data_IF_493368616980
#
_entry.id   IF_493368616980
#
_cell.length_a   1.000
_cell.length_b   1.000
_cell.length_c   1.000
_cell.angle_alpha   90.00
_cell.angle_beta   90.00
_cell.angle_gamma   90.00
#
_symmetry.space_group_name_H-M   'P 1'
#
loop_
_entity.id
_entity.type
_entity.pdbx_description
1 polymer ?
#
# COMPACT_ATOMS: atom_id res chain seq x y z
N UNK A 1 -11.66 8.10 -20.23
CA UNK A 1 -12.11 6.73 -19.34
C UNK A 1 -12.26 7.09 -17.56
N UNK A 2 -13.67 6.90 -17.86
CA UNK A 2 -13.77 6.94 -15.93
C UNK A 2 -13.28 5.86 -15.33
N UNK A 3 -11.59 5.68 -15.11
CA UNK A 3 -10.86 4.60 -14.47
C UNK A 3 -11.54 4.49 -12.66
N UNK A 4 -12.28 3.65 -12.29
CA UNK A 4 -12.75 3.26 -11.21
C UNK A 4 -12.05 2.64 -10.43
N UNK A 5 -11.82 3.69 -8.69
CA UNK A 5 -11.01 3.09 -7.90
C UNK A 5 -10.78 1.91 -7.67
N UNK A 6 -9.72 0.86 -7.66
CA UNK A 6 -9.27 0.11 -7.00
C UNK A 6 -10.55 -0.34 -5.25
N UNK A 7 -10.71 -1.28 -5.03
CA UNK A 7 -11.16 -2.01 -4.22
C UNK A 7 -10.45 -3.10 -3.75
N UNK A 8 -9.98 -3.43 -2.57
CA UNK A 8 -9.55 -4.76 -2.33
C UNK A 8 -10.18 -6.08 -2.40
N UNK A 9 -10.17 -7.34 -2.78
CA UNK A 9 -10.55 -7.98 -3.83
C UNK A 9 -11.55 -9.12 -2.64
N UNK A 10 -12.73 -8.77 -3.28
CA UNK A 10 -14.06 -9.72 -2.04
C UNK A 10 -13.42 -10.65 -1.26
N UNK A 11 -12.85 -11.97 -1.46
CA UNK A 11 -13.01 -13.05 -1.15
C UNK A 11 -11.46 -13.00 0.14
N UNK A 12 -10.74 -11.63 0.09
CA UNK A 12 -9.80 -10.87 0.96
C UNK A 12 -10.50 -9.86 2.23
N UNK A 13 -11.34 -9.51 1.89
CA UNK A 13 -12.39 -8.92 2.89
C UNK A 13 -13.38 -9.72 3.72
N UNK A 14 -13.60 -11.31 3.21
CA UNK A 14 -14.96 -12.12 3.28
C UNK A 14 -13.71 -12.50 4.87
N UNK A 15 -12.71 -13.33 4.27
CA UNK A 15 -11.75 -13.88 5.78
C UNK A 15 -11.62 -12.77 6.46
N UNK A 16 -12.15 -11.60 6.74
CA UNK A 16 -11.18 -10.83 7.41
C UNK A 16 -11.90 -11.20 8.94
N UNK A 17 -13.16 -11.61 8.88
CA UNK A 17 -13.95 -11.76 10.00
C UNK A 17 -13.80 -13.30 10.59
N UNK A 18 -12.91 -14.01 9.76
CA UNK A 18 -12.92 -15.71 10.34
C UNK A 18 -11.75 -15.19 10.90
N UNK A 19 -10.35 -14.51 11.15
CA UNK A 19 -8.95 -14.64 11.18
C UNK A 19 -9.23 -13.24 12.77
N UNK A 20 -8.33 -13.78 13.73
CA UNK A 20 -7.99 -12.93 14.41
C UNK A 20 -6.71 -12.20 14.06
N UNK A 21 -5.48 -12.58 13.22
CA UNK A 21 -4.87 -11.69 12.75
C UNK A 21 -5.23 -10.44 10.99
N UNK A 22 -4.42 -10.11 11.55
CA UNK A 22 -4.66 -8.65 10.18
C UNK A 22 -4.03 -8.72 9.35
N UNK A 23 -4.17 -9.90 7.66
CA UNK A 23 -3.80 -9.98 6.46
C UNK A 23 -3.33 -8.65 5.91
N UNK A 24 -2.15 -9.12 5.46
CA UNK A 24 -1.68 -7.67 4.35
C UNK A 24 -1.23 -8.24 2.91
N UNK A 25 -2.10 -7.69 2.08
CA UNK A 25 -1.53 -8.03 0.33
C UNK A 25 -1.16 -6.97 -0.25
N UNK A 26 -0.27 -7.08 -1.39
CA UNK A 26 0.15 -6.05 -2.04
C UNK A 26 -1.18 -5.43 -2.66
N UNK A 27 -1.57 -4.58 -3.46
CA UNK A 27 -2.17 -3.54 -4.12
C UNK A 27 -1.35 -2.74 -4.95
N UNK A 28 -0.74 -3.48 -6.35
CA UNK A 28 -0.57 -3.01 -7.59
C UNK A 28 -1.44 -2.24 -8.66
N UNK A 29 -2.58 -2.33 -8.73
CA UNK A 29 -3.73 -1.90 -9.10
C UNK A 29 -3.92 -0.50 -8.68
N UNK A 30 -4.05 -0.64 -7.22
CA UNK A 30 -4.07 0.80 -6.42
C UNK A 30 -3.37 1.64 -6.84
N UNK A 31 -1.76 1.19 -6.87
CA UNK A 31 -0.85 2.29 -6.90
C UNK A 31 -0.96 2.67 -8.48
N UNK A 32 -1.19 1.84 -9.50
CA UNK A 32 -1.23 2.26 -10.74
C UNK A 32 -2.02 3.58 -10.76
N UNK A 33 -3.65 3.15 -10.23
CA UNK A 33 -4.59 3.99 -10.05
C UNK A 33 -4.55 6.02 -9.37
N UNK A 34 -3.53 5.25 -8.44
CA UNK A 34 -3.32 6.73 -7.31
C UNK A 34 -2.15 7.39 -8.50
N UNK A 35 -1.17 6.49 -9.05
CA UNK A 35 -0.07 7.63 -10.01
C UNK A 35 -1.07 8.11 -11.24
N UNK A 36 -1.79 7.48 -11.54
CA UNK A 36 -3.00 7.86 -13.12
C UNK A 36 -4.11 9.09 -12.33
N UNK A 37 -4.08 9.12 -11.47
CA UNK A 37 -5.45 10.28 -10.81
C UNK A 37 -4.20 11.21 -9.98
N UNK A 38 -3.98 10.87 -9.11
CA UNK A 38 -3.28 11.95 -8.26
C UNK A 38 -1.92 12.86 -8.75
N UNK A 39 -0.94 11.80 -8.93
CA UNK A 39 0.70 11.85 -9.25
C UNK A 39 0.87 12.87 -11.06
N UNK A 40 -0.40 12.15 -12.13
CA UNK A 40 0.14 12.36 -13.05
C UNK A 40 -0.73 13.44 -13.41
N UNK A 41 -0.07 15.01 -14.24
CA UNK A 41 -0.57 16.13 -14.54
C UNK A 41 -1.99 15.76 -15.78
N UNK A 42 -2.99 16.51 -15.14
CA UNK A 42 -4.09 16.11 -16.05
C UNK A 42 -5.04 14.90 -15.04
N UNK A 43 -4.47 14.45 -14.46
CA UNK A 43 -5.21 13.23 -13.87
C UNK A 43 -6.57 13.91 -13.40
N UNK A 44 -7.58 13.15 -12.81
CA UNK A 44 -8.64 13.48 -12.49
C UNK A 44 -8.60 14.33 -10.84
N UNK A 45 -7.79 13.50 -10.24
CA UNK A 45 -7.14 14.42 -8.45
C UNK A 45 -5.91 14.84 -8.22
N UNK A 46 -5.34 14.93 -9.94
CA UNK A 46 -4.54 15.64 -9.42
C UNK A 46 -3.97 16.69 -8.57
N UNK A 47 -2.65 16.91 -7.74
CA UNK A 47 -2.88 17.64 -6.96
C UNK A 47 -1.33 17.93 -7.05
N UNK A 48 -0.87 19.35 -7.58
CA UNK A 48 0.32 19.97 -7.64
C UNK A 48 1.56 20.05 -6.09
N UNK A 49 0.84 19.83 -4.90
CA UNK A 49 1.72 19.57 -3.83
C UNK A 49 1.72 18.40 -4.19
N UNK A 50 1.65 17.09 -4.47
CA UNK A 50 2.25 15.88 -5.01
C UNK A 50 3.53 15.84 -5.79
N UNK A 51 3.89 17.00 -6.47
CA UNK A 51 4.81 16.74 -7.75
C UNK A 51 6.17 15.87 -6.95
N UNK A 52 6.58 16.20 -5.88
CA UNK A 52 7.25 15.08 -5.29
C UNK A 52 7.74 14.50 -4.95
N UNK A 53 6.38 13.51 -4.76
CA UNK A 53 6.32 12.03 -4.56
C UNK A 53 6.28 11.56 -6.14
N UNK A 54 5.88 12.18 -7.22
CA UNK A 54 6.10 11.78 -8.38
C UNK A 54 7.60 11.99 -9.00
N UNK A 55 8.37 12.78 -8.71
CA UNK A 55 9.45 12.90 -8.90
C UNK A 55 10.70 11.28 -8.70
N UNK A 56 9.74 11.75 -7.24
CA UNK A 56 10.81 10.72 -6.32
C UNK A 56 10.60 8.93 -7.34
N UNK A 57 9.15 8.86 -7.29
CA UNK A 57 8.63 7.92 -7.91
C UNK A 57 9.35 7.74 -9.93
N UNK A 58 9.70 8.77 -10.31
CA UNK A 58 9.75 8.71 -11.73
C UNK A 58 11.42 7.85 -11.56
N UNK A 59 11.99 8.64 -10.58
CA UNK A 59 13.97 8.15 -10.05
C UNK A 59 13.86 7.01 -9.89
N UNK A 60 13.03 6.48 -8.90
CA UNK A 60 12.58 5.15 -8.18
C UNK A 60 11.22 4.51 -8.14
N UNK A 61 10.93 3.83 -9.29
CA UNK A 61 9.35 3.05 -9.12
C UNK A 61 9.51 2.47 -7.55
N UNK A 62 10.73 1.93 -6.97
CA UNK A 62 10.08 1.14 -5.97
C UNK A 62 10.03 1.99 -4.32
N UNK A 63 10.22 3.36 -5.06
CA UNK A 63 9.69 4.11 -4.00
C UNK A 63 8.31 4.16 -2.62
N UNK A 64 7.35 4.03 -4.01
CA UNK A 64 6.47 4.07 -2.88
C UNK A 64 5.45 2.72 -3.02
N UNK A 65 5.15 1.68 -2.35
CA UNK A 65 3.89 0.58 -2.26
C UNK A 65 2.63 0.51 -1.69
N UNK A 66 2.03 -0.13 -1.82
CA UNK A 66 0.50 0.03 -1.91
C UNK A 66 0.23 -1.86 -1.53
N UNK A 67 -0.90 -1.84 -0.22
CA UNK A 67 -0.94 -2.90 0.47
C UNK A 67 -2.46 -2.32 1.45
N UNK A 68 -3.30 -3.64 0.94
CA UNK A 68 -4.44 -3.97 1.30
C UNK A 68 -4.62 -4.66 2.90
N UNK A 69 -4.72 -3.93 3.62
CA UNK A 69 -5.15 -4.75 5.17
C UNK A 69 -6.73 -4.91 5.11
N UNK A 70 -7.10 -6.49 5.44
CA UNK A 70 -8.05 -7.11 5.64
C UNK A 70 -9.36 -6.47 6.60
N UNK A 71 -8.61 -5.48 8.01
CA UNK A 71 -9.61 -4.70 8.18
C UNK A 71 -8.82 -3.50 8.93
N UNK A 72 -9.67 -2.11 9.23
CA UNK A 72 -9.13 -0.68 9.96
C UNK A 72 -8.43 -1.51 11.21
N UNK A 73 -7.34 -1.11 11.87
CA UNK A 73 -6.27 -1.04 12.89
C UNK A 73 -7.13 -0.38 14.04
N UNK A 74 -7.52 -1.37 14.99
CA UNK A 74 -8.23 -0.84 16.14
C UNK A 74 -7.13 -0.44 17.09
N UNK A 75 -7.25 0.12 17.98
CA UNK A 75 -5.80 0.96 19.60
C UNK A 75 -7.01 1.34 20.02
N UNK A 76 -7.62 0.26 21.16
CA UNK A 76 -7.99 0.84 22.32
C UNK A 76 -9.19 2.06 22.23
N UNK A 77 -8.46 3.36 21.81
CA UNK A 77 -10.06 4.60 21.58
C UNK A 77 -9.83 5.01 20.01
N UNK A 78 -8.89 4.43 19.16
CA UNK A 78 -8.91 4.82 18.12
C UNK A 78 -9.33 3.45 16.44
N UNK A 79 -9.37 3.98 15.68
CA UNK A 79 -9.71 3.52 14.24
C UNK A 79 -8.86 4.00 13.40
N UNK A 80 -7.64 3.47 12.90
CA UNK A 80 -6.98 3.80 11.85
C UNK A 80 -7.30 3.04 10.65
N UNK A 81 -8.04 3.74 9.77
CA UNK A 81 -8.08 3.12 8.31
C UNK A 81 -7.19 2.83 6.96
N UNK A 82 -6.24 3.31 7.35
CA UNK A 82 -4.84 3.34 6.83
C UNK A 82 -3.60 4.48 6.82
N UNK A 83 -2.58 3.82 6.68
CA UNK A 83 -1.45 3.96 7.17
C UNK A 83 -0.30 4.35 6.14
N UNK A 84 0.48 5.41 6.30
CA UNK A 84 1.56 5.69 5.06
C UNK A 84 2.88 5.24 5.90
N UNK A 85 4.05 4.69 5.56
CA UNK A 85 5.04 4.83 6.96
C UNK A 85 6.14 3.95 5.83
N UNK A 86 7.43 4.62 6.48
CA UNK A 86 8.99 4.23 5.54
C UNK A 86 8.84 2.63 6.44
N UNK A 87 9.28 1.90 5.28
CA UNK A 87 9.15 0.44 5.60
C UNK A 87 11.06 0.47 6.91
N UNK A 88 10.54 -0.24 7.68
CA UNK A 88 11.81 -0.22 8.73
C UNK A 88 11.78 -1.82 9.13
N UNK A 89 13.06 -2.27 8.88
CA UNK A 89 13.43 -3.52 9.28
C UNK A 89 14.01 -4.00 10.78
N UNK A 90 13.26 -5.12 11.20
CA UNK A 90 14.01 -4.98 12.65
C UNK A 90 15.51 -5.64 12.40
N UNK A 91 16.08 -5.76 13.57
CA UNK A 91 17.40 -6.17 13.49
C UNK A 91 17.31 -7.46 13.88
N UNK A 92 18.42 -8.30 13.48
CA UNK A 92 18.19 -9.90 13.97
C UNK A 92 18.29 -10.64 12.63
N UNK A 93 18.69 -11.75 12.84
CA UNK A 93 18.97 -12.45 11.50
C UNK A 93 17.95 -13.22 10.72
N UNK A 94 17.02 -14.50 11.06
CA UNK A 94 15.95 -14.29 11.05
C UNK A 94 14.57 -13.53 10.74
N UNK A 95 14.78 -12.77 11.83
CA UNK A 95 13.99 -12.01 11.87
C UNK A 95 13.61 -10.97 10.57
N UNK A 96 14.93 -10.23 10.45
CA UNK A 96 15.17 -9.23 9.25
C UNK A 96 14.56 -10.11 7.67
N UNK A 97 15.63 -11.34 7.90
CA UNK A 97 14.95 -12.18 6.76
C UNK A 97 14.03 -12.29 5.76
N UNK A 98 12.85 -12.80 7.57
CA UNK A 98 11.72 -12.99 6.93
C UNK A 98 10.73 -11.47 6.71
N UNK A 99 11.34 -10.56 6.81
CA UNK A 99 10.35 -9.01 6.62
C UNK A 99 10.97 -8.58 5.35
N UNK A 100 12.02 -8.79 4.73
CA UNK A 100 12.61 -8.92 3.62
C UNK A 100 11.97 -9.40 2.94
N UNK A 101 12.44 -10.57 2.98
CA UNK A 101 11.97 -12.16 2.13
C UNK A 101 10.15 -11.37 1.51
N UNK A 102 9.13 -11.08 2.73
CA UNK A 102 7.95 -10.69 2.32
C UNK A 102 8.14 -9.26 1.65
N UNK A 103 8.52 -8.67 1.58
CA UNK A 103 8.79 -7.30 0.73
C UNK A 103 9.53 -7.78 -0.91
N UNK A 104 10.12 -8.48 -0.91
CA UNK A 104 10.67 -9.35 -1.96
C UNK A 104 9.73 -9.79 -3.42
N UNK A 105 8.66 -10.89 -2.01
CA UNK A 105 7.56 -11.45 -2.38
C UNK A 105 6.50 -10.59 -2.83
N UNK A 106 6.46 -9.73 -2.71
CA UNK A 106 5.11 -8.80 -2.46
C UNK A 106 5.21 -7.78 -3.40
N UNK A 107 6.88 -7.13 -3.49
CA UNK A 107 6.77 -5.86 -4.77
C UNK A 107 8.17 -6.09 -5.89
N UNK A 108 8.60 -7.73 -5.71
CA UNK A 108 9.84 -7.99 -6.49
C UNK A 108 11.04 -6.89 -6.04
N UNK A 109 11.10 -6.26 -5.65
CA UNK A 109 12.88 -5.89 -5.05
C UNK A 109 13.48 -7.03 -4.56
#
# INVERSE_FOLDING_TARGET
MDQIRPFPPTDFIDQAEEEEAIRLIPAPDLKKWVVANYLTIGGPLYNPDHDHIAELLHDNEEFLAFAWASSAYKSKQAMVLGQCEKVMFNVGGWRKARQEQQMRDWFGF
#
